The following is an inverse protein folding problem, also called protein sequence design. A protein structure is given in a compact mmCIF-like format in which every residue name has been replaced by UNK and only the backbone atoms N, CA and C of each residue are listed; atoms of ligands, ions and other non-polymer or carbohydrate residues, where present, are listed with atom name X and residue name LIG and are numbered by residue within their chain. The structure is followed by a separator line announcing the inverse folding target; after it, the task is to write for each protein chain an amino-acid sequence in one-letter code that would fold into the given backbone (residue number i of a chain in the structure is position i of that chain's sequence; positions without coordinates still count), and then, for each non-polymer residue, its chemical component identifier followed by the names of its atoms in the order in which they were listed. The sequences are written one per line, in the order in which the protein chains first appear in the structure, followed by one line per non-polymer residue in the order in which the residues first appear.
data_IF_207158925393
#
_entry.id   IF_207158925393
#
_cell.length_a   1.000
_cell.length_b   1.000
_cell.length_c   1.000
_cell.angle_alpha   90.00
_cell.angle_beta   90.00
_cell.angle_gamma   90.00
#
_symmetry.space_group_name_H-M   'P 1'
#
loop_
_entity.id
_entity.type
_entity.pdbx_description
1 polymer ?
#
# COMPACT_ATOMS: atom_id res chain seq x y z
N UNK A 1 22.35 14.12 16.91
CA UNK A 1 22.41 12.24 15.95
C UNK A 1 21.28 11.81 15.35
N UNK A 2 21.51 11.46 14.24
CA UNK A 2 20.30 11.08 13.50
C UNK A 2 21.08 9.80 13.49
N UNK A 3 20.29 8.71 13.88
CA UNK A 3 20.48 7.36 13.25
C UNK A 3 19.69 6.81 12.24
N UNK A 4 20.02 7.34 10.95
CA UNK A 4 19.38 6.56 9.60
C UNK A 4 19.03 5.22 9.14
N UNK A 5 17.90 4.59 9.86
CA UNK A 5 17.83 3.09 9.97
C UNK A 5 17.65 3.28 8.15
N UNK A 6 18.65 2.32 7.82
CA UNK A 6 18.64 2.22 6.11
C UNK A 6 17.26 1.48 5.64
N UNK A 7 16.04 2.29 5.01
CA UNK A 7 14.65 1.58 4.72
C UNK A 7 15.75 0.96 3.67
N UNK A 8 15.44 -0.59 3.03
CA UNK A 8 15.87 -1.34 1.73
C UNK A 8 14.55 -1.35 0.98
N UNK A 9 14.17 -0.13 0.33
CA UNK A 9 13.24 -0.70 -0.23
C UNK A 9 13.41 -1.21 -1.69
N UNK A 10 13.33 -2.31 -1.81
CA UNK A 10 13.47 -3.03 -3.33
C UNK A 10 11.86 -2.62 -4.48
N UNK A 11 11.84 -2.30 -5.68
CA UNK A 11 11.32 -2.26 -6.89
C UNK A 11 11.90 -2.68 -7.62
N UNK A 12 10.95 -3.82 -8.23
CA UNK A 12 10.98 -4.54 -8.91
C UNK A 12 10.24 -3.66 -10.57
N UNK A 13 11.14 -3.71 -11.53
CA UNK A 13 10.36 -2.95 -12.77
C UNK A 13 9.33 -3.69 -13.55
N UNK A 14 9.36 -4.77 -13.25
CA UNK A 14 8.39 -6.02 -13.70
C UNK A 14 7.94 -7.34 -12.54
N UNK A 15 6.59 -6.87 -12.46
CA UNK A 15 6.27 -8.34 -11.44
C UNK A 15 5.94 -9.70 -11.78
N UNK A 16 7.01 -10.21 -11.36
CA UNK A 16 6.70 -11.90 -11.69
C UNK A 16 6.17 -12.03 -10.81
N UNK A 17 5.51 -13.66 -10.68
CA UNK A 17 4.59 -14.47 -10.20
C UNK A 17 5.78 -14.79 -8.36
N UNK A 18 7.23 -14.73 -8.64
CA UNK A 18 8.16 -15.11 -7.65
C UNK A 18 7.86 -13.80 -6.98
N UNK A 19 7.97 -12.56 -7.44
CA UNK A 19 8.05 -11.39 -6.61
C UNK A 19 6.98 -11.50 -5.25
N UNK A 20 5.50 -11.74 -6.05
CA UNK A 20 4.48 -11.70 -5.10
C UNK A 20 4.72 -12.93 -3.58
N UNK A 21 5.39 -14.24 -3.80
CA UNK A 21 6.02 -15.05 -3.10
C UNK A 21 6.76 -14.50 -2.52
N UNK A 22 8.09 -13.88 -2.45
CA UNK A 22 8.89 -13.51 -1.84
C UNK A 22 8.28 -12.60 -0.85
N UNK A 23 7.57 -11.39 -1.52
CA UNK A 23 6.66 -10.02 -0.76
C UNK A 23 5.71 -11.07 0.42
N UNK A 24 4.71 -11.91 -0.20
CA UNK A 24 4.44 -12.60 0.39
C UNK A 24 5.05 -13.13 2.17
N UNK A 25 6.56 -13.72 1.78
CA UNK A 25 7.08 -14.35 2.79
C UNK A 25 7.52 -13.70 4.14
N UNK A 26 7.98 -12.51 3.28
CA UNK A 26 8.39 -11.44 4.21
C UNK A 26 7.51 -10.72 4.72
N UNK A 27 6.16 -10.73 4.81
CA UNK A 27 5.15 -10.05 5.46
C UNK A 27 4.60 -11.05 6.32
N UNK A 28 4.44 -12.32 6.16
CA UNK A 28 4.07 -13.59 6.96
C UNK A 28 5.44 -13.80 7.78
N UNK A 29 6.29 -13.61 7.64
CA UNK A 29 7.22 -13.49 8.32
C UNK A 29 7.75 -12.53 9.47
N UNK A 30 7.00 -11.37 9.10
CA UNK A 30 6.98 -10.14 10.06
C UNK A 30 8.37 -9.14 9.58
N UNK A 31 9.18 -9.69 8.57
CA UNK A 31 10.21 -8.90 7.97
C UNK A 31 10.01 -7.80 7.19
N UNK A 32 8.81 -7.91 6.98
CA UNK A 32 8.21 -6.28 6.35
C UNK A 32 7.11 -6.55 6.67
N UNK A 33 6.68 -5.17 7.74
CA UNK A 33 5.45 -4.67 7.87
C UNK A 33 4.65 -3.65 6.93
N UNK A 34 3.69 -4.01 7.11
CA UNK A 34 2.85 -3.15 6.19
C UNK A 34 1.50 -2.17 6.79
N UNK A 35 1.52 -2.23 8.05
CA UNK A 35 0.66 -1.63 9.27
C UNK A 35 1.27 -0.12 8.91
N UNK A 36 -0.27 0.48 9.42
CA UNK A 36 -0.11 2.51 8.85
C UNK A 36 -0.02 2.24 7.27
N UNK A 37 0.31 1.46 6.54
CA UNK A 37 0.17 1.85 4.81
C UNK A 37 -1.11 2.60 4.25
N UNK A 38 -2.20 1.68 4.88
CA UNK A 38 -3.21 2.00 4.62
C UNK A 38 -3.50 3.20 5.15
N UNK A 39 -4.23 4.74 4.55
CA UNK A 39 -4.41 5.59 5.36
C UNK A 39 -6.19 6.52 5.05
N UNK A 40 -6.38 5.85 3.76
CA UNK A 40 -7.71 5.73 3.57
C UNK A 40 -8.27 5.16 2.98
N UNK A 41 -9.89 5.01 2.92
CA UNK A 41 -10.61 4.03 2.44
C UNK A 41 -11.69 4.67 1.90
N UNK A 42 -12.38 4.44 0.50
CA UNK A 42 -13.50 4.92 0.28
C UNK A 42 -13.92 3.72 -0.35
N UNK A 43 -15.45 3.84 -0.71
CA UNK A 43 -16.59 2.69 -1.26
C UNK A 43 -16.34 3.21 -2.50
N UNK A 44 -16.89 2.10 -3.84
CA UNK A 44 -16.35 2.07 -4.76
C UNK A 44 -16.98 2.87 -6.03
N UNK A 45 -18.31 3.33 -5.23
CA UNK A 45 -19.11 4.39 -5.55
C UNK A 45 -18.48 5.78 -5.61
N UNK A 46 -17.40 5.98 -5.00
CA UNK A 46 -17.07 7.15 -4.89
C UNK A 46 -15.75 7.24 -5.11
N UNK A 47 -15.47 6.26 -6.61
CA UNK A 47 -14.21 5.89 -6.75
C UNK A 47 -14.02 7.39 -7.67
N UNK A 48 -14.43 8.53 -8.19
CA UNK A 48 -13.99 9.59 -8.37
C UNK A 48 -13.54 10.79 -7.59
N UNK A 49 -14.04 10.72 -6.57
CA UNK A 49 -13.61 12.09 -5.42
C UNK A 49 -12.23 11.10 -4.68
N UNK A 50 -12.54 9.59 -4.66
CA UNK A 50 -11.27 8.78 -3.92
C UNK A 50 -10.26 9.14 -4.66
N UNK A 51 -10.03 8.84 -6.28
CA UNK A 51 -9.17 9.45 -6.77
C UNK A 51 -8.52 10.64 -6.45
N UNK A 52 -9.09 11.61 -6.91
CA UNK A 52 -9.00 13.01 -6.46
C UNK A 52 -8.14 13.37 -5.36
N UNK A 53 -8.95 12.76 -3.91
CA UNK A 53 -7.83 12.51 -2.69
C UNK A 53 -6.30 11.98 -2.80
N UNK A 54 -6.75 10.39 -3.33
CA UNK A 54 -5.57 9.79 -3.60
C UNK A 54 -4.03 11.08 -4.35
N UNK A 55 -4.39 11.34 -4.95
CA UNK A 55 -3.70 12.97 -6.02
C UNK A 55 -3.80 13.51 -5.45
N UNK A 56 -4.68 14.11 -4.49
CA UNK A 56 -4.20 16.05 -4.15
C UNK A 56 -4.18 15.73 -2.56
N UNK A 57 -4.39 15.00 -2.04
CA UNK A 57 -4.14 14.77 -0.55
C UNK A 57 -2.77 14.00 -0.08
N UNK A 58 -1.58 15.16 -0.06
CA UNK A 58 -0.39 14.89 0.54
C UNK A 58 -0.32 13.74 1.90
N UNK A 59 -1.16 13.63 2.73
CA UNK A 59 -1.45 12.52 3.68
C UNK A 59 -1.70 11.42 3.05
N UNK A 60 -2.59 11.01 1.88
CA UNK A 60 -3.21 10.01 1.17
C UNK A 60 -1.78 9.26 1.09
N UNK A 61 -1.23 8.43 1.72
CA UNK A 61 -0.08 7.76 2.01
C UNK A 61 -0.58 6.25 0.79
N UNK A 62 -1.47 5.67 1.13
CA UNK A 62 -2.34 4.57 0.39
C UNK A 62 -4.25 4.53 0.79
N UNK A 63 -4.63 4.85 -0.82
CA UNK A 63 -5.78 4.96 -0.75
C UNK A 63 -6.34 3.26 -1.04
N UNK A 64 -7.38 2.69 -0.29
CA UNK A 64 -7.83 1.78 -0.92
C UNK A 64 -9.41 1.71 -1.71
N UNK A 65 -10.34 1.19 -2.60
CA UNK A 65 -11.40 0.97 -2.46
C UNK A 65 -12.32 -0.01 -1.98
N UNK A 66 -12.87 -0.20 -1.17
CA UNK A 66 -13.61 -1.07 -0.23
C UNK A 66 -14.70 -2.14 -0.74
N UNK A 67 -14.14 -3.29 -1.55
CA UNK A 67 -15.57 -3.79 -2.12
C UNK A 67 -16.01 -4.61 -1.16
N UNK A 68 -15.91 -4.85 -0.14
CA UNK A 68 -16.55 -6.12 1.16
C UNK A 68 -18.05 -5.68 0.73
N UNK A 69 -18.94 -4.28 0.27
CA UNK A 69 -20.03 -4.59 0.14
C UNK A 69 -20.87 -3.89 -0.89
N UNK A 70 -20.10 -4.08 -1.77
CA UNK A 70 -20.13 -3.89 -2.66
C UNK A 70 -21.18 -5.08 -3.88
N UNK A 71 -21.90 -5.34 -3.04
CA UNK A 71 -22.60 -6.48 -3.76
C UNK A 71 -24.34 -6.55 -3.33
#
# INVERSE_FOLDING_TARGET
MAFMKEARLRAAAEWSHDDLTATRALVESGALSLAGLITHQALPTDAQQAYRTAFSDPTCLKMILNWKDAA
#
